data_IF_812398733974
#
_entry.id   IF_812398733974
#
_cell.length_a   1.000
_cell.length_b   1.000
_cell.length_c   1.000
_cell.angle_alpha   90.00
_cell.angle_beta   90.00
_cell.angle_gamma   90.00
#
_symmetry.space_group_name_H-M   'P 1'
#
loop_
_entity.id
_entity.type
_entity.pdbx_description
1 polymer ?
#
# COMPACT_ATOMS: atom_id res chain seq x y z
N UNK A 1 -13.21 22.78 8.24
CA UNK A 1 -14.83 21.69 8.43
C UNK A 1 -13.72 20.33 7.90
N UNK A 2 -14.07 19.06 9.02
CA UNK A 2 -13.29 18.27 8.75
C UNK A 2 -14.18 17.42 8.04
N UNK A 3 -14.21 16.28 7.10
CA UNK A 3 -14.55 15.83 6.45
C UNK A 3 -15.44 14.53 7.46
N UNK A 4 -16.75 13.88 7.65
CA UNK A 4 -17.05 13.33 8.14
C UNK A 4 -17.37 11.78 8.78
N UNK A 5 -15.86 11.12 7.52
CA UNK A 5 -15.23 10.12 7.25
C UNK A 5 -13.64 10.06 7.82
N UNK A 6 -13.25 11.31 7.87
CA UNK A 6 -12.25 11.18 9.23
C UNK A 6 -12.13 11.45 10.62
N UNK A 7 -13.56 10.77 10.64
CA UNK A 7 -13.99 10.63 12.16
C UNK A 7 -13.27 8.91 12.63
N UNK A 8 -12.75 8.95 13.83
CA UNK A 8 -12.20 7.73 14.76
C UNK A 8 -13.23 6.42 14.25
N UNK A 9 -14.25 6.16 14.23
CA UNK A 9 -15.18 5.38 13.91
C UNK A 9 -15.31 4.66 12.67
N UNK A 10 -15.51 6.13 11.71
CA UNK A 10 -15.34 5.71 10.28
C UNK A 10 -14.26 4.92 9.62
N UNK A 11 -13.15 5.67 9.89
CA UNK A 11 -11.68 4.68 9.85
C UNK A 11 -11.73 3.91 10.31
N UNK A 12 -12.15 3.51 11.49
CA UNK A 12 -11.92 2.12 12.01
C UNK A 12 -12.68 1.06 10.96
N UNK A 13 -14.13 1.21 10.94
CA UNK A 13 -14.31 0.42 9.86
C UNK A 13 -13.88 0.10 7.88
N UNK A 14 -13.35 1.25 7.77
CA UNK A 14 -12.84 1.57 6.57
C UNK A 14 -11.18 0.72 6.64
N UNK A 15 -10.95 0.54 7.63
CA UNK A 15 -9.29 -0.18 7.67
C UNK A 15 -9.70 -1.35 8.01
N UNK A 16 -10.52 -2.03 8.92
CA UNK A 16 -11.46 -3.42 8.11
C UNK A 16 -12.09 -3.73 7.29
N UNK A 17 -12.62 -2.99 6.49
CA UNK A 17 -12.75 -3.16 4.76
C UNK A 17 -11.92 -3.32 4.13
N UNK A 18 -10.67 -2.27 4.33
CA UNK A 18 -9.36 -2.60 3.13
C UNK A 18 -8.95 -4.06 4.10
N UNK A 19 -8.74 -4.26 4.91
CA UNK A 19 -8.23 -5.54 4.77
C UNK A 19 -8.86 -6.66 4.57
N UNK A 20 -9.82 -6.80 4.73
CA UNK A 20 -10.87 -7.78 4.51
C UNK A 20 -11.44 -8.04 3.25
N UNK A 21 -10.93 -7.17 2.61
CA UNK A 21 -11.61 -7.37 0.80
C UNK A 21 -10.11 -6.89 0.34
N UNK A 22 -8.58 -6.57 0.53
CA UNK A 22 -7.70 -6.94 0.04
C UNK A 22 -6.48 -7.94 0.42
N UNK A 23 -6.78 -8.17 1.45
CA UNK A 23 -6.07 -9.63 2.12
C UNK A 23 -5.93 -11.06 1.07
N UNK A 24 -7.23 -10.96 0.60
CA UNK A 24 -7.01 -12.23 -0.46
C UNK A 24 -6.09 -11.63 -2.00
N UNK A 25 -6.22 -10.22 -2.28
CA UNK A 25 -6.12 -9.76 -3.42
C UNK A 25 -4.29 -9.41 -3.41
N UNK A 26 -3.62 -9.53 -2.34
CA UNK A 26 -2.30 -9.51 -1.51
C UNK A 26 -1.86 -11.12 -1.74
N UNK A 27 -2.59 -12.18 -1.32
CA UNK A 27 -2.04 -13.09 -1.28
C UNK A 27 -2.11 -14.45 -2.78
N UNK A 28 -2.96 -13.14 -3.35
CA UNK A 28 -2.79 -13.57 -4.51
C UNK A 28 -1.74 -13.36 -5.57
N UNK A 29 -1.39 -12.08 -5.37
CA UNK A 29 0.13 -11.18 -5.87
C UNK A 29 1.24 -12.23 -5.60
N UNK A 30 1.24 -12.13 -3.77
CA UNK A 30 2.33 -13.00 -3.44
C UNK A 30 2.80 -14.61 -3.83
N UNK A 31 1.58 -15.41 -4.29
CA UNK A 31 1.68 -16.47 -4.84
C UNK A 31 2.11 -16.71 -6.11
N UNK A 32 1.98 -15.54 -7.02
CA UNK A 32 2.68 -15.21 -8.30
C UNK A 32 4.16 -14.62 -8.23
N UNK A 33 4.24 -14.26 -7.41
CA UNK A 33 6.02 -14.22 -7.43
C UNK A 33 5.84 -12.85 -7.34
N UNK A 34 5.02 -11.95 -7.77
CA UNK A 34 5.01 -10.46 -8.78
C UNK A 34 4.77 -9.24 -7.85
N UNK A 35 3.81 -9.38 -6.43
CA UNK A 35 4.23 -8.32 -5.40
C UNK A 35 5.02 -7.89 -4.80
N UNK A 36 5.20 -6.61 -4.73
CA UNK A 36 6.07 -5.77 -4.23
C UNK A 36 5.80 -5.13 -2.94
N UNK A 37 6.67 -4.99 -1.45
CA UNK A 37 5.78 -4.73 -0.77
C UNK A 37 6.79 -3.54 -0.35
N UNK A 38 6.06 -2.03 -0.43
CA UNK A 38 7.05 -1.27 -0.25
C UNK A 38 6.22 -0.76 0.97
N UNK A 39 6.97 0.15 2.56
CA UNK A 39 6.39 0.63 3.08
C UNK A 39 6.20 2.09 3.33
N UNK A 40 5.22 2.56 3.07
CA UNK A 40 4.61 4.15 2.91
C UNK A 40 4.80 4.70 4.24
N UNK A 41 5.75 4.71 4.99
CA UNK A 41 6.22 5.52 5.95
C UNK A 41 7.35 6.64 5.27
N UNK A 42 6.74 7.82 6.07
CA UNK A 42 7.76 8.79 5.65
C UNK A 42 6.97 9.94 5.28
N UNK A 43 7.68 10.80 4.19
CA UNK A 43 7.19 11.67 3.11
C UNK A 43 7.00 11.33 2.05
N UNK A 44 5.77 12.00 1.34
CA UNK A 44 5.92 11.43 0.27
C UNK A 44 6.96 11.23 -1.34
N UNK A 45 7.93 12.04 -0.81
CA UNK A 45 9.03 11.66 -1.81
C UNK A 45 9.83 10.71 -1.12
N UNK A 46 10.28 9.94 -0.11
CA UNK A 46 10.94 9.33 0.70
C UNK A 46 9.95 8.26 0.38
N UNK A 47 8.61 7.89 0.18
CA UNK A 47 8.00 7.03 -0.30
C UNK A 47 8.22 6.65 -1.90
N UNK A 48 8.34 7.88 -2.49
CA UNK A 48 8.32 7.60 -3.84
C UNK A 48 10.13 7.09 -4.37
N UNK A 49 10.80 7.55 -3.72
CA UNK A 49 11.77 6.90 -3.83
C UNK A 49 12.38 5.17 -3.65
N UNK A 50 11.43 5.30 -2.32
CA UNK A 50 11.74 3.25 -2.05
C UNK A 50 10.92 2.88 -3.18
N UNK A 51 9.78 3.34 -3.97
CA UNK A 51 9.22 3.10 -5.22
C UNK A 51 9.80 2.57 -6.42
N UNK A 52 11.04 3.63 -6.76
CA UNK A 52 11.42 3.41 -7.52
C UNK A 52 12.85 2.46 -7.47
N UNK A 53 13.52 2.77 -6.68
CA UNK A 53 14.36 1.50 -6.13
C UNK A 53 14.20 0.20 -6.28
N UNK A 54 12.80 -0.11 -5.63
CA UNK A 54 12.70 -1.20 -5.71
C UNK A 54 11.93 -2.00 -7.08
N UNK A 55 11.27 -0.86 -8.02
CA UNK A 55 11.26 -1.04 -9.27
C UNK A 55 12.52 -1.45 -10.41
N UNK A 56 13.50 -0.68 -9.93
CA UNK A 56 14.93 -0.35 -10.30
C UNK A 56 15.60 -1.74 -10.07
N UNK A 57 15.23 -2.35 -8.72
CA UNK A 57 15.77 -3.83 -8.73
C UNK A 57 15.11 -4.97 -9.04
N UNK A 58 14.03 -5.04 -8.97
CA UNK A 58 13.17 -5.80 -10.03
C UNK A 58 13.12 -5.88 -11.65
N UNK A 59 13.39 -4.82 -12.22
CA UNK A 59 13.19 -4.77 -13.51
C UNK A 59 14.26 -4.39 -14.29
N UNK A 60 15.51 -3.98 -13.43
CA UNK A 60 16.50 -3.34 -14.24
C UNK A 60 16.24 -1.87 -14.46
N UNK A 61 17.30 -0.90 -14.90
CA UNK A 61 17.18 0.25 -15.37
C UNK A 61 16.57 0.44 -16.65
N UNK A 62 16.01 1.83 -16.07
CA UNK A 62 14.76 2.03 -17.01
C UNK A 62 15.11 3.74 -17.32
#
# INVERSE_FOLDING_TARGET
YTREDDRPESIVVRMKAYEDLTSPLVNYYEKKGILLNILADGTPEEVFQKCLEQMRERFGAF
#
